data_IF_837340145835
#
_entry.id   IF_837340145835
#
_cell.length_a   1.000
_cell.length_b   1.000
_cell.length_c   1.000
_cell.angle_alpha   90.00
_cell.angle_beta   90.00
_cell.angle_gamma   90.00
#
_symmetry.space_group_name_H-M   'P 1'
#
loop_
_entity.id
_entity.type
_entity.pdbx_description
1 polymer ?
#
# COMPACT_ATOMS: atom_id res chain seq x y z
N UNK A 1 5.34 -10.59 -2.99
CA UNK A 1 4.83 -9.00 -3.31
C UNK A 1 5.92 -9.39 -4.66
N UNK A 2 7.14 -9.47 -5.22
CA UNK A 2 8.18 -9.26 -6.20
C UNK A 2 7.07 -10.33 -7.82
N UNK A 3 7.12 -11.03 -7.92
CA UNK A 3 6.26 -11.88 -8.71
C UNK A 3 4.74 -10.83 -8.91
N UNK A 4 4.44 -10.92 -8.13
CA UNK A 4 2.81 -9.55 -8.54
C UNK A 4 3.51 -8.53 -9.14
N UNK A 5 4.41 -7.76 -8.92
CA UNK A 5 4.74 -6.26 -9.43
C UNK A 5 5.08 -6.94 -10.71
N UNK A 6 6.00 -8.17 -10.99
CA UNK A 6 6.11 -8.37 -12.30
C UNK A 6 5.18 -9.10 -13.41
N UNK A 7 4.27 -9.50 -12.51
CA UNK A 7 3.00 -9.88 -13.48
C UNK A 7 2.47 -8.78 -13.95
N UNK A 8 2.11 -7.69 -13.04
CA UNK A 8 1.27 -6.76 -13.40
C UNK A 8 2.36 -5.85 -14.26
N UNK A 9 3.56 -5.76 -14.07
CA UNK A 9 4.53 -5.47 -15.47
C UNK A 9 4.20 -5.98 -16.63
N UNK A 10 4.20 -6.99 -17.01
CA UNK A 10 3.85 -8.10 -17.68
C UNK A 10 2.32 -7.95 -18.48
N UNK A 11 1.41 -7.59 -18.06
CA UNK A 11 0.19 -7.69 -18.60
C UNK A 11 -0.13 -5.73 -18.57
N UNK A 12 0.28 -5.26 -17.92
CA UNK A 12 0.28 -3.39 -17.96
C UNK A 12 0.70 -2.99 -19.53
N UNK A 13 -0.49 -2.49 -20.53
CA UNK A 13 0.36 -1.63 -21.84
C UNK A 13 1.48 -0.83 -21.61
N UNK A 14 2.21 -1.07 -22.54
CA UNK A 14 3.68 0.19 -21.95
C UNK A 14 3.04 1.38 -22.55
N UNK A 15 2.20 1.91 -23.64
CA UNK A 15 2.07 2.68 -23.80
C UNK A 15 1.05 3.72 -23.32
N UNK A 16 -0.19 3.11 -22.98
CA UNK A 16 -1.31 3.46 -22.59
C UNK A 16 -2.12 3.11 -20.77
N UNK A 17 -1.13 1.79 -20.65
CA UNK A 17 -1.47 1.39 -19.09
C UNK A 17 -0.93 2.04 -17.76
N UNK A 18 -2.14 2.08 -17.38
CA UNK A 18 -1.97 2.71 -16.12
C UNK A 18 -1.81 1.46 -14.77
N UNK A 19 -1.18 1.88 -14.20
CA UNK A 19 -1.13 0.44 -12.72
C UNK A 19 -1.50 1.88 -11.44
N UNK A 20 -2.34 1.89 -11.18
CA UNK A 20 -3.04 2.59 -10.01
C UNK A 20 -3.34 1.51 -8.69
N UNK A 21 -2.55 1.95 -7.38
CA UNK A 21 -2.61 0.93 -5.87
C UNK A 21 -2.86 2.00 -5.36
N UNK A 22 -3.52 1.49 -3.62
CA UNK A 22 -3.63 2.71 -2.74
C UNK A 22 -2.88 1.29 -1.65
N UNK A 23 -2.06 1.83 -1.17
CA UNK A 23 -0.51 1.00 -0.39
C UNK A 23 -1.48 1.77 1.36
N UNK A 24 -1.76 0.98 2.61
CA UNK A 24 -1.80 0.96 3.95
C UNK A 24 -0.27 1.74 4.58
N UNK A 25 -0.37 2.76 5.08
CA UNK A 25 0.85 3.65 5.90
C UNK A 25 1.09 2.43 6.84
N UNK A 26 0.96 0.97 7.10
CA UNK A 26 1.73 0.18 7.86
C UNK A 26 2.63 0.45 8.85
N UNK A 27 2.45 0.22 10.15
CA UNK A 27 3.87 0.51 11.06
C UNK A 27 3.64 2.39 11.07
N UNK A 28 2.82 2.75 10.75
CA UNK A 28 2.52 4.57 11.08
C UNK A 28 1.70 4.50 12.56
N UNK A 29 2.10 5.66 13.16
CA UNK A 29 1.53 6.14 14.18
C UNK A 29 -0.50 6.07 14.22
N UNK A 30 -0.06 6.92 12.78
CA UNK A 30 -1.70 7.54 12.71
C UNK A 30 -2.75 5.94 12.50
N UNK A 31 -1.83 5.03 11.27
CA UNK A 31 -2.43 4.10 10.94
C UNK A 31 -2.78 3.20 12.08
N UNK A 32 -1.88 2.77 13.06
CA UNK A 32 -1.73 2.02 14.65
C UNK A 32 -3.14 2.68 15.22
N UNK A 33 -3.13 3.83 15.11
CA UNK A 33 -4.64 4.78 16.09
C UNK A 33 -5.49 4.43 15.53
N UNK A 34 -5.89 4.34 14.10
CA UNK A 34 -6.97 4.35 13.59
C UNK A 34 -7.36 2.71 13.39
N UNK A 35 -6.38 1.78 13.43
CA UNK A 35 -6.58 0.59 13.55
C UNK A 35 -7.58 0.14 14.66
N UNK A 36 -6.52 0.47 15.67
CA UNK A 36 -7.12 -0.08 16.89
C UNK A 36 -8.75 0.86 17.46
N UNK A 37 -8.76 2.03 16.53
CA UNK A 37 -10.57 2.60 17.50
C UNK A 37 -11.02 2.13 16.17
N UNK A 38 -11.14 1.43 15.11
CA UNK A 38 -11.89 1.26 13.98
C UNK A 38 -11.86 -0.19 13.63
N UNK A 39 -11.12 -0.48 12.36
CA UNK A 39 -10.81 -2.38 12.39
C UNK A 39 -11.55 -3.67 13.56
N UNK A 40 -9.77 -3.45 14.18
CA UNK A 40 -9.82 -3.86 15.20
C UNK A 40 -10.56 -3.94 16.41
N UNK A 41 -10.85 -2.92 17.19
CA UNK A 41 -12.03 -2.96 17.74
C UNK A 41 -13.56 -3.91 17.25
N UNK A 42 -13.91 -3.77 15.78
CA UNK A 42 -15.04 -4.02 15.55
C UNK A 42 -15.03 -6.00 15.38
N UNK A 43 -13.61 -6.18 14.53
CA UNK A 43 -13.32 -7.58 14.66
C UNK A 43 -13.32 -8.46 16.23
N UNK A 44 -12.42 -7.36 17.15
CA UNK A 44 -12.06 -7.86 18.48
C UNK A 44 -13.70 -8.48 19.09
N UNK A 45 -14.52 -6.93 18.99
CA UNK A 45 -15.21 -7.84 19.69
C UNK A 45 -16.63 -8.39 18.99
N UNK A 46 -16.36 -8.68 17.58
CA UNK A 46 -17.26 -9.79 16.94
C UNK A 46 -17.01 -11.05 17.13
N UNK A 47 -15.61 -11.43 16.64
CA UNK A 47 -15.20 -12.50 16.81
C UNK A 47 -14.13 -12.92 18.27
N UNK A 48 -14.13 -12.48 19.07
CA UNK A 48 -13.93 -12.80 20.50
C UNK A 48 -12.25 -12.70 20.49
N UNK A 49 -11.65 -12.86 19.36
CA UNK A 49 -10.08 -13.10 19.04
C UNK A 49 -9.51 -12.03 18.59
N UNK A 50 -7.94 -12.42 19.15
CA UNK A 50 -7.23 -11.11 18.52
C UNK A 50 -7.33 -10.14 17.09
N UNK A 51 -7.08 -9.44 16.82
CA UNK A 51 -6.97 -8.71 15.20
C UNK A 51 -5.59 -9.28 14.65
N UNK A 52 -4.60 -9.10 15.63
CA UNK A 52 -3.28 -9.16 15.00
C UNK A 52 -2.86 -10.15 14.15
N UNK A 53 -2.66 -11.54 14.66
CA UNK A 53 -2.79 -12.51 13.44
C UNK A 53 -3.00 -12.44 12.27
N UNK A 54 -4.41 -11.62 12.17
CA UNK A 54 -5.15 -11.41 10.70
C UNK A 54 -4.50 -10.49 9.73
N UNK A 55 -4.31 -8.97 10.54
CA UNK A 55 -3.41 -8.02 10.10
C UNK A 55 -1.66 -8.63 9.63
N UNK A 56 -1.25 -9.02 10.61
CA UNK A 56 0.01 -9.74 10.19
C UNK A 56 0.66 -10.66 9.07
N UNK A 57 -0.82 -11.18 8.92
CA UNK A 57 -0.24 -11.78 7.27
C UNK A 57 -0.94 -11.21 6.36
N UNK A 58 -1.93 -10.79 6.18
CA UNK A 58 -2.40 -9.58 5.36
C UNK A 58 -1.61 -8.68 4.95
N UNK A 59 -0.56 -7.82 6.01
CA UNK A 59 -0.02 -6.33 5.56
C UNK A 59 1.21 -7.23 5.83
N UNK A 60 2.06 -7.49 5.19
CA UNK A 60 3.70 -7.81 5.23
C UNK A 60 4.18 -7.45 4.87
N UNK A 61 3.98 -6.03 4.19
CA UNK A 61 5.05 -5.01 3.40
C UNK A 61 4.94 -4.04 3.65
N UNK A 62 5.87 -3.04 4.09
CA UNK A 62 5.52 -1.97 4.67
C UNK A 62 5.91 -0.78 3.30
N UNK A 63 4.96 0.30 3.08
CA UNK A 63 5.32 0.93 1.98
C UNK A 63 6.35 1.59 1.22
N UNK A 64 7.42 1.16 2.10
CA UNK A 64 8.79 1.80 1.32
C UNK A 64 9.33 0.29 0.57
N UNK A 65 9.21 -0.93 1.47
CA UNK A 65 9.22 -1.95 0.44
C UNK A 65 8.76 -2.20 -0.61
N UNK A 66 7.06 -1.87 -0.55
CA UNK A 66 6.99 -1.93 -1.98
C UNK A 66 7.09 -0.65 -3.18
N UNK A 67 7.30 0.60 -2.43
CA UNK A 67 7.94 1.82 -3.52
C UNK A 67 9.49 0.96 -4.08
N UNK A 68 10.26 0.45 -3.29
CA UNK A 68 11.18 -0.20 -3.61
C UNK A 68 10.91 -1.36 -4.75
N UNK A 69 10.43 -1.99 -4.54
CA UNK A 69 10.32 -3.27 -5.57
C UNK A 69 9.54 -2.85 -6.82
N UNK A 70 8.44 -1.33 -6.71
CA UNK A 70 7.64 -1.13 -7.89
C UNK A 70 8.89 -0.14 -8.36
N UNK A 71 10.01 0.51 -8.32
CA UNK A 71 10.68 1.01 -8.66
C UNK A 71 11.64 1.04 -10.05
N UNK A 72 11.72 -0.36 -10.47
CA UNK A 72 12.55 -0.66 -11.61
C UNK A 72 11.79 -0.67 -12.71
N UNK A 73 10.22 -1.18 -12.16
CA UNK A 73 9.20 -1.27 -13.72
C UNK A 73 8.30 -0.56 -13.90
N UNK A 74 8.27 0.23 -12.88
CA UNK A 74 7.33 1.36 -13.23
C UNK A 74 7.67 2.54 -12.64
N UNK A 75 7.27 4.05 -13.33
CA UNK A 75 7.40 5.74 -12.92
C UNK A 75 6.39 6.14 -12.02
N UNK A 76 6.47 6.64 -11.12
CA UNK A 76 5.50 7.29 -10.50
C UNK A 76 4.97 8.40 -10.74
N UNK A 77 3.50 8.56 -11.74
CA UNK A 77 2.74 9.85 -12.15
C UNK A 77 1.87 10.63 -11.27
N UNK A 78 1.28 10.12 -10.21
CA UNK A 78 0.93 11.00 -9.70
C UNK A 78 1.06 10.25 -7.67
N UNK A 79 0.84 10.78 -6.68
CA UNK A 79 1.16 10.76 -5.65
C UNK A 79 0.12 11.42 -4.43
N UNK A 80 -0.69 10.82 -3.75
CA UNK A 80 -1.64 11.28 -2.81
C UNK A 80 -1.34 10.44 -1.70
N UNK A 81 -1.42 11.53 -0.18
CA UNK A 81 -1.69 10.84 0.78
C UNK A 81 -2.63 10.96 1.46
N UNK A 82 -3.51 9.57 2.36
CA UNK A 82 -4.61 10.40 2.98
C UNK A 82 -4.84 9.66 4.64
N UNK A 83 -5.03 10.54 5.36
CA UNK A 83 -6.33 11.90 5.21
C UNK A 83 -5.80 13.06 5.31
N UNK A 84 -3.93 13.10 5.28
CA UNK A 84 -3.31 14.51 5.28
C UNK A 84 -2.73 14.68 3.79
N UNK A 85 -2.45 15.85 3.05
CA UNK A 85 -1.77 15.62 1.79
C UNK A 85 -0.52 15.90 2.00
N UNK A 86 -0.02 16.15 3.10
CA UNK A 86 1.27 16.19 3.57
C UNK A 86 2.29 14.31 2.98
N UNK A 87 3.22 14.45 2.74
CA UNK A 87 4.01 13.53 2.30
C UNK A 87 4.84 12.95 3.45
N UNK A 88 4.22 12.32 4.29
CA UNK A 88 4.59 11.83 5.85
C UNK A 88 3.80 10.45 5.55
N UNK A 89 4.65 9.11 5.99
CA UNK A 89 3.78 7.95 6.03
C UNK A 89 3.71 7.90 7.44
N UNK A 90 3.88 8.87 8.21
CA UNK A 90 3.99 8.39 10.11
C UNK A 90 2.61 9.06 10.62
N UNK A 91 1.63 10.53 9.23
CA UNK A 91 0.76 10.92 9.91
C UNK A 91 -0.44 10.70 9.08
N UNK A 92 -0.55 9.81 8.12
CA UNK A 92 -1.34 9.30 7.15
C UNK A 92 -1.66 7.44 7.44
N UNK A 93 -2.51 7.25 6.86
CA UNK A 93 -3.53 5.96 6.48
C UNK A 93 -3.15 5.46 5.19
N UNK A 94 -3.38 5.72 4.47
CA UNK A 94 -3.17 5.25 2.87
C UNK A 94 -2.36 6.13 1.91
N UNK A 95 -1.28 5.58 1.05
CA UNK A 95 -0.46 5.95 -0.14
C UNK A 95 -1.19 5.58 -1.30
N UNK A 96 -1.80 6.55 -2.01
CA UNK A 96 -2.34 6.43 -3.18
C UNK A 96 -1.31 6.92 -4.16
N UNK A 97 -0.93 5.71 -4.93
CA UNK A 97 -0.22 5.80 -6.39
C UNK A 97 -0.87 5.49 -7.54
N UNK A 98 -0.05 6.28 -8.59
CA UNK A 98 -0.84 6.04 -10.21
C UNK A 98 0.35 5.94 -10.70
N UNK A 99 0.80 4.33 -11.25
CA UNK A 99 2.29 4.57 -12.10
C UNK A 99 2.02 4.01 -13.66
N UNK A 100 2.95 4.65 -14.42
CA UNK A 100 2.96 4.18 -15.59
C UNK A 100 4.32 3.22 -15.76
N UNK A 101 4.59 2.28 -16.92
CA UNK A 101 5.27 1.31 -16.90
C UNK A 101 6.57 1.60 -17.91
N UNK A 102 7.69 1.52 -17.02
CA UNK A 102 8.89 1.67 -17.73
C UNK A 102 9.00 0.97 -19.08
N UNK A 103 9.35 1.70 -19.74
CA UNK A 103 10.46 1.27 -21.28
C UNK A 103 11.28 -0.08 -20.50
N UNK A 104 11.11 -0.88 -21.06
CA UNK A 104 12.26 -2.07 -20.86
C UNK A 104 13.32 -1.41 -21.63
N UNK A 105 14.44 -1.31 -20.68
CA UNK A 105 15.72 -1.56 -20.85
C UNK A 105 16.27 -2.50 -20.85
#
# INVERSE_FOLDING_TARGET
>A
LPAAIQEMRRICNPERGIFSVVIPCEGSAAYTLARRISAQRIFERRYGQSYDWFISREHLNRPHEILTELAPFFTIIHRQFFPLPLPAVFCNLCLGLTLKPRART
#
